data_IF_000053389837
#
_entry.id   IF_000053389837
#
_cell.length_a   1.000
_cell.length_b   1.000
_cell.length_c   1.000
_cell.angle_alpha   90.00
_cell.angle_beta   90.00
_cell.angle_gamma   90.00
#
_symmetry.space_group_name_H-M   'P 1'
#
loop_
_entity.id
_entity.type
_entity.pdbx_description
1 polymer ?
#
# COMPACT_ATOMS: atom_id res chain seq x y z
N UNK A 1 -25.56 1.77 22.57
CA UNK A 1 -24.40 2.06 22.14
C UNK A 1 -23.54 1.17 20.90
N UNK A 2 -24.22 0.65 20.40
CA UNK A 2 -23.26 -0.84 19.52
C UNK A 2 -23.20 -0.66 17.63
N UNK A 3 -24.05 0.18 17.22
CA UNK A 3 -23.97 0.81 15.87
C UNK A 3 -23.00 1.99 15.38
N UNK A 4 -22.89 2.83 16.26
CA UNK A 4 -21.70 4.23 15.67
C UNK A 4 -20.56 3.28 15.94
N UNK A 5 -20.08 3.13 16.68
CA UNK A 5 -18.72 2.44 17.14
C UNK A 5 -17.83 1.30 16.27
N UNK A 6 -18.75 0.56 15.64
CA UNK A 6 -18.49 0.03 14.74
C UNK A 6 -18.07 -0.01 12.81
N UNK A 7 -18.68 1.48 12.86
CA UNK A 7 -18.85 2.05 11.13
C UNK A 7 -17.76 2.58 11.60
N UNK A 8 -17.47 3.79 12.60
CA UNK A 8 -16.09 4.60 13.04
C UNK A 8 -15.00 4.05 13.09
N UNK A 9 -14.90 2.74 13.16
CA UNK A 9 -13.52 1.55 13.16
C UNK A 9 -13.23 1.61 11.49
N UNK A 10 -14.29 1.20 11.11
CA UNK A 10 -13.96 0.89 9.63
C UNK A 10 -13.42 2.12 8.63
N UNK A 11 -14.46 3.18 9.13
CA UNK A 11 -14.11 4.20 8.51
C UNK A 11 -12.92 5.27 8.96
N UNK A 12 -12.53 5.03 9.88
CA UNK A 12 -10.76 5.32 10.43
C UNK A 12 -9.54 4.50 9.91
N UNK A 13 -9.94 3.36 9.58
CA UNK A 13 -8.95 2.47 9.04
C UNK A 13 -8.56 2.91 7.44
N UNK A 14 -9.91 3.26 6.83
CA UNK A 14 -10.07 3.38 5.02
C UNK A 14 -9.59 5.14 5.26
N UNK A 15 -9.93 5.93 6.18
CA UNK A 15 -9.44 7.25 6.27
C UNK A 15 -8.19 7.01 6.45
N UNK A 16 -7.24 6.28 7.31
CA UNK A 16 -5.67 6.48 7.36
C UNK A 16 -5.29 5.79 6.21
N UNK A 17 -5.65 4.68 5.42
CA UNK A 17 -5.62 4.05 4.33
C UNK A 17 -5.23 5.20 2.76
N UNK A 18 -6.25 6.59 3.00
CA UNK A 18 -6.44 7.53 1.99
C UNK A 18 -5.22 8.07 2.53
N UNK A 19 -5.08 8.83 3.69
CA UNK A 19 -4.26 9.90 4.23
C UNK A 19 -2.48 9.33 3.61
N UNK A 20 -2.15 7.80 4.38
CA UNK A 20 -1.17 7.45 4.08
C UNK A 20 -1.05 7.55 2.50
N UNK A 21 -1.84 6.99 2.06
CA UNK A 21 -1.63 6.85 -0.18
C UNK A 21 -1.77 8.25 -0.43
N UNK A 22 -1.89 9.46 0.16
CA UNK A 22 -1.57 10.68 0.07
C UNK A 22 -0.42 11.32 0.12
N UNK A 23 0.02 11.13 1.30
CA UNK A 23 1.59 11.08 1.82
C UNK A 23 2.58 10.35 0.49
N UNK A 24 1.83 9.25 0.60
CA UNK A 24 2.91 8.68 -0.76
C UNK A 24 2.97 9.15 -2.03
N UNK A 25 1.66 9.64 -2.32
CA UNK A 25 1.87 11.02 -3.62
C UNK A 25 2.96 12.13 -3.02
N UNK A 26 2.62 12.78 -2.25
CA UNK A 26 3.44 13.60 -2.22
C UNK A 26 4.87 13.37 -2.19
N UNK A 27 5.79 12.33 -1.31
CA UNK A 27 7.16 11.92 -1.54
C UNK A 27 7.38 11.69 -2.78
N UNK A 28 6.43 10.82 -3.79
CA UNK A 28 6.75 10.67 -5.48
C UNK A 28 6.70 11.93 -5.93
N UNK A 29 5.94 12.89 -5.70
CA UNK A 29 6.11 14.42 -6.61
C UNK A 29 7.49 14.60 -5.86
N UNK A 30 7.56 14.32 -4.69
CA UNK A 30 9.17 15.08 -4.45
C UNK A 30 10.22 14.07 -5.18
N UNK A 31 10.36 12.97 -5.36
CA UNK A 31 11.04 12.21 -6.03
C UNK A 31 11.61 12.46 -7.23
N UNK A 32 10.67 12.98 -8.01
CA UNK A 32 10.18 13.63 -9.02
C UNK A 32 11.25 14.63 -9.48
N UNK A 33 11.05 15.77 -8.29
CA UNK A 33 11.64 17.22 -8.74
C UNK A 33 13.36 16.67 -8.30
N UNK A 34 13.43 15.82 -7.39
CA UNK A 34 14.93 15.41 -7.26
C UNK A 34 15.53 14.88 -8.18
N UNK A 35 14.77 14.00 -9.16
CA UNK A 35 14.87 13.51 -10.13
C UNK A 35 15.79 14.31 -10.97
N UNK A 36 14.87 15.43 -11.50
CA UNK A 36 14.87 16.83 -12.45
C UNK A 36 16.15 17.39 -11.79
N UNK A 37 16.22 17.30 -10.72
CA UNK A 37 17.54 18.15 -10.14
C UNK A 37 18.54 16.87 -11.00
N UNK A 38 18.65 16.19 -10.02
CA UNK A 38 19.70 15.21 -10.68
C UNK A 38 20.05 15.40 -11.98
N UNK A 39 19.43 15.43 -12.63
CA UNK A 39 20.22 15.63 -14.99
C UNK A 39 20.11 16.92 -14.89
N UNK A 40 19.78 17.59 -14.05
CA UNK A 40 20.41 19.19 -14.34
C UNK A 40 21.72 19.64 -14.03
N UNK A 41 22.14 19.02 -12.61
CA UNK A 41 23.13 18.87 -11.99
C UNK A 41 24.33 17.90 -12.75
N UNK A 42 23.95 16.53 -13.09
CA UNK A 42 24.85 15.71 -13.62
C UNK A 42 25.34 16.09 -15.37
N UNK A 43 24.74 17.68 -15.46
CA UNK A 43 25.31 17.92 -16.87
C UNK A 43 27.08 18.43 -16.40
N UNK A 44 26.90 18.74 -15.43
CA UNK A 44 28.36 19.48 -14.77
C UNK A 44 29.08 18.29 -15.23
N UNK A 45 28.60 17.16 -14.67
CA UNK A 45 29.55 15.82 -14.50
C UNK A 45 29.78 15.14 -16.46
N UNK A 46 28.67 15.33 -16.78
CA UNK A 46 28.67 14.91 -18.49
C UNK A 46 29.88 15.85 -19.17
N UNK A 47 29.45 17.26 -19.66
CA UNK A 47 30.86 18.49 -19.62
C UNK A 47 32.01 17.76 -19.73
N UNK A 48 32.44 17.56 -18.13
CA UNK A 48 33.79 17.41 -18.00
C UNK A 48 34.28 15.53 -18.32
N UNK A 49 33.47 14.91 -18.37
CA UNK A 49 33.80 13.70 -19.44
C UNK A 49 33.96 13.77 -20.53
N UNK A 50 32.52 14.32 -21.56
CA UNK A 50 33.11 15.29 -22.99
C UNK A 50 34.16 15.65 -23.08
N UNK A 51 34.90 16.39 -22.26
CA UNK A 51 35.75 17.00 -22.78
C UNK A 51 37.56 16.73 -22.30
N UNK A 52 37.19 15.73 -21.31
CA UNK A 52 38.31 15.03 -20.97
C UNK A 52 39.05 13.85 -21.46
N UNK A 53 40.04 13.84 -23.11
CA UNK A 53 40.05 12.47 -23.54
C UNK A 53 41.78 12.04 -23.10
N UNK A 54 42.28 11.25 -24.10
CA UNK A 54 43.58 10.84 -23.92
C UNK A 54 44.57 11.61 -23.60
N UNK A 55 44.15 12.69 -24.54
CA UNK A 55 45.25 13.97 -25.48
C UNK A 55 44.59 15.33 -25.15
N UNK A 56 44.04 15.58 -23.56
CA UNK A 56 43.72 16.66 -23.45
C UNK A 56 44.54 17.23 -23.17
N UNK A 57 44.71 18.74 -23.75
CA UNK A 57 45.36 19.79 -23.61
C UNK A 57 44.95 20.64 -21.75
N UNK A 58 45.84 21.85 -21.74
CA UNK A 58 45.73 22.27 -20.37
C UNK A 58 44.22 23.21 -20.38
N UNK A 59 44.11 23.74 -21.02
CA UNK A 59 42.33 24.62 -21.26
C UNK A 59 41.59 23.35 -20.93
N UNK A 60 41.49 22.03 -21.57
CA UNK A 60 40.20 21.00 -21.50
C UNK A 60 40.09 20.77 -20.04
N UNK A 61 41.47 20.62 -19.71
CA UNK A 61 41.55 20.46 -18.01
C UNK A 61 40.90 20.98 -17.01
N UNK A 62 41.43 22.56 -17.57
CA UNK A 62 40.87 23.57 -16.83
C UNK A 62 39.52 23.94 -16.80
N UNK A 63 38.74 24.00 -18.04
CA UNK A 63 37.35 24.05 -17.71
C UNK A 63 36.49 22.36 -17.35
N UNK A 64 37.25 21.29 -16.93
CA UNK A 64 36.57 20.28 -17.04
C UNK A 64 36.52 20.08 -15.01
N UNK A 65 37.44 20.91 -14.99
CA UNK A 65 38.01 21.04 -13.11
C UNK A 65 36.91 22.34 -12.66
N UNK A 66 36.96 23.31 -13.41
CA UNK A 66 35.57 24.26 -13.11
C UNK A 66 34.21 23.48 -13.24
N UNK A 67 33.96 22.44 -14.45
CA UNK A 67 32.85 21.93 -14.20
C UNK A 67 32.43 20.92 -13.15
N UNK A 68 33.53 20.48 -12.36
CA UNK A 68 33.23 19.54 -11.71
C UNK A 68 33.40 19.99 -10.22
N UNK A 69 34.01 21.70 -10.13
CA UNK A 69 33.91 22.47 -8.93
C UNK A 69 32.71 22.91 -8.87
N UNK A 70 31.93 23.19 -9.59
CA UNK A 70 30.12 24.02 -9.61
C UNK A 70 29.62 22.98 -9.39
N UNK A 71 29.76 21.75 -9.77
CA UNK A 71 29.13 20.33 -9.40
C UNK A 71 29.32 19.94 -8.12
N UNK A 72 30.33 20.10 -7.60
CA UNK A 72 30.92 19.79 -6.14
C UNK A 72 30.02 20.91 -5.06
N UNK A 73 29.41 21.70 -5.20
CA UNK A 73 28.86 22.64 -4.38
C UNK A 73 27.54 22.76 -4.55
N UNK A 74 26.70 21.42 -5.56
CA UNK A 74 25.44 21.36 -5.34
C UNK A 74 24.90 20.61 -4.44
N UNK A 75 24.15 20.79 -3.78
CA UNK A 75 23.63 20.21 -2.79
C UNK A 75 22.77 18.60 -3.33
N UNK A 76 22.97 17.64 -2.80
CA UNK A 76 22.45 16.23 -3.14
C UNK A 76 21.08 16.16 -2.98
N UNK A 77 19.93 16.05 -4.45
CA UNK A 77 18.68 16.15 -4.10
C UNK A 77 18.12 14.79 -3.54
N UNK A 78 18.83 13.99 -3.13
CA UNK A 78 17.91 12.94 -2.23
C UNK A 78 18.36 12.67 -0.84
N UNK A 79 18.86 14.11 -0.78
CA UNK A 79 19.04 14.02 0.80
C UNK A 79 17.63 14.64 1.82
N UNK A 80 16.18 14.79 0.24
CA UNK A 80 15.49 15.18 0.84
C UNK A 80 14.56 14.45 -0.37
N UNK A 81 13.58 13.45 -0.05
CA UNK A 81 13.43 12.38 0.87
C UNK A 81 14.33 11.64 1.36
N UNK A 82 15.00 11.71 2.09
CA UNK A 82 15.77 10.25 2.82
C UNK A 82 15.09 9.48 3.48
N UNK A 83 16.56 8.12 4.00
CA UNK A 83 16.32 7.01 4.61
C UNK A 83 14.90 7.01 5.70
N UNK A 84 14.65 8.00 6.41
CA UNK A 84 13.81 8.29 7.16
C UNK A 84 12.70 8.17 6.88
N UNK A 85 12.45 9.16 5.94
CA UNK A 85 10.95 9.79 5.31
C UNK A 85 10.55 7.93 4.56
N UNK A 86 11.28 7.10 4.02
CA UNK A 86 10.95 5.90 3.51
C UNK A 86 10.82 5.56 4.72
N UNK A 87 11.65 5.24 5.22
CA UNK A 87 11.05 4.26 7.24
C UNK A 87 9.75 4.89 7.58
N UNK A 88 9.48 6.02 7.67
CA UNK A 88 8.02 6.51 8.16
C UNK A 88 7.14 5.89 7.78
N UNK A 89 6.71 6.29 6.17
CA UNK A 89 5.81 5.62 5.16
C UNK A 89 5.98 4.17 5.64
N UNK A 90 6.96 3.42 5.21
CA UNK A 90 6.61 2.18 5.45
C UNK A 90 6.46 1.70 7.27
N UNK A 91 6.56 2.37 7.83
CA UNK A 91 5.87 1.88 9.32
C UNK A 91 4.59 2.18 9.49
N UNK A 92 4.27 3.32 8.44
CA UNK A 92 2.56 3.87 8.56
C UNK A 92 2.18 3.11 7.69
N UNK A 93 2.44 2.24 6.62
CA UNK A 93 1.76 1.13 5.63
C UNK A 93 1.77 -0.33 6.45
N UNK A 94 2.59 -0.57 7.17
CA UNK A 94 3.04 -1.97 7.81
C UNK A 94 1.65 -1.70 9.07
N UNK A 95 1.59 -1.06 9.25
CA UNK A 95 1.04 -0.29 10.64
C UNK A 95 -0.86 -0.33 9.81
N UNK A 96 -1.29 0.31 9.28
CA UNK A 96 -2.44 0.48 8.45
C UNK A 96 -2.77 -1.18 8.23
N UNK A 97 -2.04 -1.95 7.52
CA UNK A 97 -1.98 -2.96 6.67
C UNK A 97 -2.39 -4.10 7.89
N UNK A 98 -1.29 -4.25 8.94
CA UNK A 98 -2.11 -5.07 10.20
C UNK A 98 -2.90 -5.01 10.34
N UNK A 99 -3.62 -3.60 11.06
CA UNK A 99 -5.34 -3.24 11.05
C UNK A 99 -5.73 -3.64 10.41
N UNK A 100 -6.00 -3.32 8.93
CA UNK A 100 -6.79 -4.26 8.02
C UNK A 100 -6.97 -5.80 8.07
N UNK A 101 -5.54 -6.28 7.72
CA UNK A 101 -5.64 -7.76 7.90
C UNK A 101 -6.37 -8.02 9.07
N UNK A 102 -6.28 -7.30 10.37
CA UNK A 102 -6.82 -8.12 11.66
C UNK A 102 -8.14 -7.96 11.12
N UNK A 103 -8.45 -6.72 11.59
CA UNK A 103 -10.00 -6.36 10.94
C UNK A 103 -11.14 -7.65 9.98
N UNK A 104 -10.17 -7.57 8.57
CA UNK A 104 -10.65 -8.36 8.07
C UNK A 104 -10.69 -10.07 8.46
N UNK A 105 -10.26 -10.55 9.42
CA UNK A 105 -9.70 -11.94 10.09
C UNK A 105 -11.11 -11.91 10.54
N UNK A 106 -11.45 -10.84 11.49
CA UNK A 106 -12.33 -10.99 12.42
C UNK A 106 -13.57 -10.70 11.98
N UNK A 107 -13.81 -9.86 10.93
CA UNK A 107 -14.66 -9.80 9.76
C UNK A 107 -15.27 -11.74 9.36
N UNK A 108 -14.13 -12.17 8.76
CA UNK A 108 -14.36 -13.21 8.29
C UNK A 108 -15.23 -14.58 9.42
N UNK A 109 -14.22 -14.40 10.67
CA UNK A 109 -14.88 -14.99 11.49
C UNK A 109 -16.31 -14.89 11.95
N UNK A 110 -16.85 -13.57 11.58
CA UNK A 110 -18.41 -13.94 12.04
C UNK A 110 -19.24 -13.95 11.37
N UNK A 111 -18.66 -14.21 9.87
CA UNK A 111 -20.01 -14.49 8.89
C UNK A 111 -20.00 -16.28 9.50
N UNK A 112 -18.52 -16.54 9.65
CA UNK A 112 -18.42 -18.07 10.17
C UNK A 112 -19.57 -18.87 10.69
N UNK A 113 -19.37 -17.68 12.32
CA UNK A 113 -20.59 -17.87 12.84
C UNK A 113 -21.82 -17.25 12.84
N UNK A 114 -22.08 -16.35 11.67
CA UNK A 114 -23.59 -16.49 11.18
C UNK A 114 -24.02 -17.67 10.65
N UNK A 115 -23.22 -17.95 9.53
CA UNK A 115 -23.35 -18.98 9.16
C UNK A 115 -23.99 -20.49 10.02
N UNK A 116 -22.75 -20.86 10.84
CA UNK A 116 -23.44 -22.10 11.44
C UNK A 116 -24.84 -21.59 12.69
N UNK A 117 -24.75 -20.97 12.70
CA UNK A 117 -26.50 -20.32 13.69
C UNK A 117 -26.96 -20.86 12.49
N UNK A 118 -27.11 -20.13 11.42
CA UNK A 118 -28.25 -20.50 10.34
C UNK A 118 -28.70 -22.07 10.04
N UNK A 119 -27.52 -22.67 10.14
CA UNK A 119 -27.87 -23.83 9.60
C UNK A 119 -28.25 -24.84 10.76
N UNK A 120 -27.57 -24.10 11.84
CA UNK A 120 -28.31 -25.00 13.33
C UNK A 120 -29.57 -24.65 13.13
N UNK A 121 -30.02 -23.73 12.94
CA UNK A 121 -31.57 -23.26 13.09
C UNK A 121 -32.25 -24.06 11.90
N UNK A 122 -31.83 -23.88 10.76
CA UNK A 122 -32.69 -24.82 9.93
C UNK A 122 -32.42 -26.35 10.45
N UNK A 123 -31.66 -27.09 11.19
CA UNK A 123 -31.91 -28.46 11.58
C UNK A 123 -32.43 -28.32 12.66
N UNK A 124 -32.65 -27.69 13.87
CA UNK A 124 -33.58 -27.75 14.37
C UNK A 124 -35.39 -27.56 14.18
N UNK A 125 -35.38 -26.52 13.60
CA UNK A 125 -36.60 -26.43 12.84
C UNK A 125 -37.51 -27.93 12.10
N UNK A 126 -36.40 -28.98 11.42
CA UNK A 126 -36.88 -29.74 10.57
C UNK A 126 -37.01 -30.37 11.82
N UNK A 127 -36.40 -31.17 12.54
CA UNK A 127 -36.62 -32.08 13.72
C UNK A 127 -37.91 -32.15 14.35
N UNK A 128 -37.86 -30.50 14.38
CA UNK A 128 -39.02 -30.47 15.49
C UNK A 128 -40.34 -30.28 14.42
N UNK A 129 -40.69 -29.68 13.58
CA UNK A 129 -41.62 -30.32 12.45
C UNK A 129 -41.83 -31.83 12.40
N UNK A 130 -40.70 -32.04 12.10
CA UNK A 130 -41.09 -33.95 11.69
C UNK A 130 -41.38 -34.77 12.44
N UNK A 131 -40.82 -34.73 14.24
CA UNK A 131 -41.07 -34.78 15.35
C UNK A 131 -42.87 -34.43 15.91
N UNK A 132 -43.22 -33.33 15.51
CA UNK A 132 -45.28 -32.95 15.76
C UNK A 132 -45.69 -33.25 14.58
N UNK A 133 -45.44 -33.57 13.60
CA UNK A 133 -46.58 -34.11 12.32
C UNK A 133 -46.47 -35.97 12.82
N UNK A 134 -45.49 -36.64 13.12
CA UNK A 134 -45.41 -37.51 13.60
C UNK A 134 -46.40 -38.02 15.14
N UNK A 135 -46.27 -37.23 15.84
CA UNK A 135 -47.58 -37.29 17.00
C UNK A 135 -48.52 -36.99 16.62
N UNK A 136 -48.47 -36.09 15.61
CA UNK A 136 -50.10 -36.16 15.06
C UNK A 136 -51.01 -37.06 14.61
N UNK A 137 -50.17 -37.73 13.53
CA UNK A 137 -50.55 -38.95 12.78
C UNK A 137 -50.77 -40.11 13.82
N UNK A 138 -50.36 -40.57 14.80
CA UNK A 138 -50.25 -41.27 15.92
C UNK A 138 -51.32 -41.24 16.70
N UNK A 139 -51.71 -39.89 16.81
CA UNK A 139 -52.68 -39.48 18.24
C UNK A 139 -53.95 -39.54 16.52
N UNK A 140 -53.89 -38.83 15.78
CA UNK A 140 -55.05 -38.94 14.63
C UNK A 140 -55.49 -41.20 14.78
N UNK A 141 -54.68 -41.77 14.25
CA UNK A 141 -54.53 -43.23 14.06
C UNK A 141 -55.34 -43.78 15.27
N UNK A 142 -55.16 -43.38 16.51
CA UNK A 142 -55.43 -43.81 17.45
C UNK A 142 -56.76 -42.86 18.09
N UNK A 143 -57.59 -42.19 17.50
CA UNK A 143 -58.78 -41.49 18.33
C UNK A 143 -59.89 -42.07 16.88
N UNK A 144 -60.62 -42.96 17.22
CA UNK A 144 -61.65 -43.47 16.26
C UNK A 144 -63.02 -42.99 17.48
N UNK A 145 -62.70 -42.25 18.83
CA UNK A 145 -64.12 -41.53 19.85
C UNK A 145 -64.02 -40.01 19.46
N UNK A 146 -64.78 -39.44 19.23
CA UNK A 146 -64.49 -37.79 19.01
C UNK A 146 -64.85 -37.19 20.68
N UNK A 147 -64.12 -36.11 20.52
CA UNK A 147 -64.79 -34.73 20.65
C UNK A 147 -64.67 -33.39 20.27
N UNK A 148 -65.23 -32.98 19.82
CA UNK A 148 -65.08 -30.92 19.95
C UNK A 148 -64.62 -30.57 21.37
N UNK A 149 -63.36 -30.10 20.79
CA UNK A 149 -62.95 -28.51 21.01
C UNK A 149 -62.20 -28.03 20.69
N UNK A 150 -62.64 -26.93 20.01
CA UNK A 150 -61.69 -26.15 18.83
C UNK A 150 -60.23 -26.16 18.46
N UNK A 151 -59.40 -25.31 17.83
CA UNK A 151 -58.30 -25.31 17.88
C UNK A 151 -57.93 -24.12 18.43
N UNK A 152 -57.75 -24.29 19.71
CA UNK A 152 -56.70 -23.22 20.36
C UNK A 152 -55.41 -22.92 19.53
N UNK A 153 -55.58 -22.04 18.60
CA UNK A 153 -54.52 -21.19 17.75
C UNK A 153 -53.61 -21.42 18.66
N UNK A 154 -52.30 -22.48 18.31
CA UNK A 154 -51.20 -21.56 19.52
C UNK A 154 -50.22 -20.43 18.12
N UNK A 155 -51.14 -19.14 18.51
CA UNK A 155 -50.12 -18.14 17.54
C UNK A 155 -48.62 -18.26 19.00
N UNK A 156 -47.80 -19.35 18.72
CA UNK A 156 -46.53 -18.81 18.53
C UNK A 156 -46.05 -17.47 17.91
N UNK A 157 -46.55 -16.50 18.35
CA UNK A 157 -45.85 -15.51 17.51
C UNK A 157 -44.70 -15.12 17.26
N UNK A 158 -44.18 -16.06 15.97
CA UNK A 158 -43.04 -15.68 15.05
C UNK A 158 -42.66 -14.14 14.50
N UNK A 159 -43.14 -13.68 16.47
CA UNK A 159 -42.44 -12.10 16.34
C UNK A 159 -41.38 -12.57 17.05
N UNK A 160 -40.36 -13.57 17.34
CA UNK A 160 -39.22 -13.05 17.22
C UNK A 160 -38.74 -13.20 16.08
N UNK A 161 -38.99 -12.35 15.09
CA UNK A 161 -38.19 -11.19 14.37
C UNK A 161 -36.86 -10.96 15.00
N UNK A 162 -36.17 -11.25 16.47
CA UNK A 162 -35.29 -10.91 17.44
C UNK A 162 -34.00 -11.01 17.12
N UNK A 163 -33.59 -9.73 16.40
CA UNK A 163 -32.32 -9.27 16.41
C UNK A 163 -31.11 -10.00 15.35
N UNK A 164 -31.36 -11.42 14.51
CA UNK A 164 -30.76 -11.34 13.81
C UNK A 164 -30.98 -11.41 12.48
N UNK A 165 -32.12 -10.34 12.33
CA UNK A 165 -32.34 -10.14 10.96
C UNK A 165 -30.87 -8.73 10.55
N UNK A 166 -30.68 -8.39 11.73
CA UNK A 166 -29.18 -7.01 12.01
C UNK A 166 -27.42 -7.61 11.74
N UNK A 167 -27.91 -8.57 11.64
CA UNK A 167 -26.48 -9.46 10.97
C UNK A 167 -26.61 -9.79 9.40
N UNK A 168 -27.00 -9.25 8.33
CA UNK A 168 -27.02 -9.27 7.18
C UNK A 168 -25.44 -9.54 6.60
N UNK A 169 -24.97 -11.55 6.25
CA UNK A 169 -23.92 -11.72 5.85
C UNK A 169 -23.31 -11.03 4.89
N UNK A 170 -24.23 -10.34 3.66
CA UNK A 170 -23.93 -9.40 2.70
C UNK A 170 -23.50 -7.86 3.36
N UNK A 171 -23.43 -7.19 4.55
CA UNK A 171 -22.68 -6.31 5.04
C UNK A 171 -21.03 -6.51 5.37
N UNK A 172 -21.16 -7.44 6.39
CA UNK A 172 -20.39 -8.14 6.50
C UNK A 172 -19.21 -8.63 5.40
N UNK A 173 -20.06 -9.19 4.42
CA UNK A 173 -19.42 -9.61 3.46
C UNK A 173 -18.49 -8.03 2.71
N UNK A 174 -19.44 -7.20 2.39
CA UNK A 174 -19.02 -5.82 1.91
C UNK A 174 -17.99 -5.05 2.67
N UNK A 175 -17.90 -5.22 3.96
CA UNK A 175 -16.79 -4.99 4.80
C UNK A 175 -15.76 -5.64 4.54
N UNK A 176 -15.76 -7.03 4.25
CA UNK A 176 -14.99 -7.68 4.30
C UNK A 176 -14.19 -7.80 3.24
N UNK A 177 -14.45 -6.71 1.87
CA UNK A 177 -14.45 -6.55 0.77
C UNK A 177 -13.34 -5.03 0.30
N UNK A 178 -14.41 -4.36 1.16
CA UNK A 178 -13.51 -2.68 1.42
C UNK A 178 -12.22 -3.23 2.25
N UNK A 179 -11.71 -3.99 3.18
CA UNK A 179 -10.54 -4.27 3.72
C UNK A 179 -9.76 -4.87 3.27
N UNK A 180 -10.38 -5.95 2.64
CA UNK A 180 -9.19 -6.66 1.71
C UNK A 180 -8.42 -6.21 0.20
N UNK A 181 -9.52 -5.36 -0.44
CA UNK A 181 -8.99 -4.44 -1.37
C UNK A 181 -8.26 -3.14 -0.62
N UNK A 182 -8.02 -2.61 0.13
CA UNK A 182 -7.00 -1.93 0.95
C UNK A 182 -5.95 -2.44 1.25
N UNK A 183 -5.92 -3.98 1.58
CA UNK A 183 -5.14 -4.47 2.37
C UNK A 183 -4.32 -5.30 1.24
N UNK A 184 -4.51 -5.13 0.14
CA UNK A 184 -3.99 -5.37 -0.89
C UNK A 184 -3.05 -4.13 -1.96
N UNK A 185 -4.01 -3.04 -1.43
CA UNK A 185 -3.16 -1.57 -2.06
C UNK A 185 -2.10 -1.13 -0.89
N UNK A 186 -1.90 -1.33 0.49
CA UNK A 186 -1.56 -1.00 1.37
C UNK A 186 0.31 -2.01 1.14
N UNK A 187 -0.27 -2.97 0.81
CA UNK A 187 1.01 -4.26 0.72
C UNK A 187 1.78 -3.46 -0.51
N UNK A 188 0.97 -3.57 -1.25
CA UNK A 188 1.36 -3.83 -2.75
C UNK A 188 2.57 -2.07 -2.65
N UNK A 189 1.96 -0.72 -2.48
CA UNK A 189 2.75 0.48 -2.22
C UNK A 189 3.34 0.24 -0.94
N UNK A 190 3.60 -0.30 0.48
CA UNK A 190 4.39 -1.06 1.50
C UNK A 190 5.39 -1.26 0.20
N UNK A 191 5.79 -1.97 -0.27
CA UNK A 191 6.76 -2.74 -1.00
C UNK A 191 7.11 -1.68 -2.23
N UNK A 192 6.11 -0.85 -3.09
CA UNK A 192 7.11 -0.22 -4.08
C UNK A 192 8.14 0.98 -3.06
N UNK A 193 7.49 1.60 -1.83
CA UNK A 193 8.46 2.49 -1.01
C UNK A 193 10.01 1.56 -0.42
N UNK A 194 9.70 0.48 -0.56
CA UNK A 194 10.85 -0.32 0.06
C UNK A 194 11.92 -0.34 -0.91
N UNK A 195 11.70 -0.75 -2.35
CA UNK A 195 12.12 -0.34 -3.35
C UNK A 195 13.01 0.70 -3.81
N UNK A 196 12.08 1.81 -3.73
CA UNK A 196 12.29 2.95 -3.98
C UNK A 196 13.10 3.72 -2.85
N UNK A 197 13.31 3.52 -1.48
CA UNK A 197 14.34 3.54 -0.39
C UNK A 197 15.17 3.37 -0.45
N UNK A 198 15.45 1.81 -1.62
CA UNK A 198 16.85 1.54 -1.77
C UNK A 198 17.33 2.14 -3.06
N UNK A 199 16.80 2.23 -3.59
CA UNK A 199 17.44 3.05 -5.08
C UNK A 199 18.05 4.36 -4.76
N UNK A 200 17.27 5.08 -4.11
CA UNK A 200 17.44 6.52 -3.62
C UNK A 200 18.28 6.38 -2.21
N UNK A 201 18.71 5.60 -1.61
CA UNK A 201 19.97 5.10 -0.21
C UNK A 201 21.10 5.32 -1.45
N UNK A 202 21.41 4.05 -2.56
CA UNK A 202 22.50 3.81 -3.47
C UNK A 202 22.90 4.91 -4.50
N UNK A 203 21.66 6.36 -5.05
CA UNK A 203 21.76 7.45 -5.76
C UNK A 203 22.35 8.45 -4.67
N UNK A 204 22.05 8.08 -3.59
CA UNK A 204 22.33 9.49 -2.95
C UNK A 204 23.84 8.75 -2.21
N UNK A 205 24.38 8.03 -1.86
CA UNK A 205 25.60 7.32 -1.95
C UNK A 205 26.59 7.42 -2.69
N UNK A 206 26.13 7.18 -4.23
CA UNK A 206 26.98 7.24 -5.73
C UNK A 206 27.47 9.04 -5.60
N UNK A 207 26.39 10.06 -5.04
CA UNK A 207 26.44 11.07 -5.79
C UNK A 207 27.52 11.51 -4.70
N UNK A 208 27.45 11.19 -3.45
CA UNK A 208 28.29 11.51 -1.97
C UNK A 208 29.61 11.36 -2.66
N UNK A 209 30.10 9.60 -2.85
CA UNK A 209 30.97 9.35 -3.36
C UNK A 209 31.93 9.91 -4.36
N UNK A 210 30.90 10.36 -5.62
CA UNK A 210 31.81 11.17 -6.78
C UNK A 210 32.16 12.28 -6.26
N UNK A 211 30.96 13.34 -4.87
CA UNK A 211 31.50 14.31 -4.73
C UNK A 211 32.79 14.45 -4.04
N UNK A 212 33.01 13.27 -2.86
CA UNK A 212 34.36 13.36 -2.17
C UNK A 212 35.45 12.64 -3.05
N UNK A 213 35.26 12.15 -3.87
CA UNK A 213 36.25 12.25 -5.04
C UNK A 213 36.77 13.34 -5.98
N UNK A 214 35.77 13.97 -6.12
CA UNK A 214 36.25 15.02 -6.80
C UNK A 214 36.49 16.18 -6.18
N UNK A 215 36.16 16.18 -4.70
CA UNK A 215 36.55 17.49 -3.65
C UNK A 215 38.11 17.07 -3.40
N UNK A 216 38.29 15.87 -3.35
CA UNK A 216 40.14 15.63 -2.77
C UNK A 216 40.87 15.73 -4.09
N UNK A 217 40.30 15.72 -4.83
CA UNK A 217 40.94 15.65 -6.45
C UNK A 217 40.76 17.73 -6.33
N UNK A 218 40.06 18.52 -6.40
CA UNK A 218 40.15 19.87 -5.94
C UNK A 218 41.09 20.37 -5.38
N UNK A 219 41.28 19.98 -3.77
CA UNK A 219 41.80 20.44 -2.86
C UNK A 219 43.18 20.39 -3.06
N UNK A 220 43.81 18.93 -4.09
CA UNK A 220 45.19 19.20 -4.20
C UNK A 220 45.63 19.78 -5.37
N UNK A 221 46.55 20.64 -4.70
CA UNK A 221 47.09 22.63 -5.49
C UNK A 221 47.72 21.97 -6.73
N UNK A 222 48.61 20.63 -6.81
CA UNK A 222 50.10 20.73 -7.75
C UNK A 222 50.19 19.66 -8.52
N UNK A 223 49.10 18.94 -8.45
CA UNK A 223 49.29 17.57 -9.36
C UNK A 223 48.16 17.89 -10.78
N UNK A 224 48.45 17.10 -11.81
CA UNK A 224 47.76 17.31 -12.82
C UNK A 224 47.08 16.25 -13.39
N UNK A 225 47.69 15.03 -12.51
CA UNK A 225 47.69 13.39 -12.71
C UNK A 225 46.15 13.12 -12.22
N UNK A 226 45.78 13.41 -11.20
CA UNK A 226 44.12 13.22 -10.14
C UNK A 226 43.30 13.87 -10.96
N UNK A 227 43.14 14.28 -11.77
CA UNK A 227 41.76 14.81 -12.47
C UNK A 227 41.34 14.06 -13.30
N UNK A 228 42.76 13.57 -14.63
CA UNK A 228 42.07 12.49 -15.25
C UNK A 228 41.73 11.16 -15.26
N UNK A 229 42.35 10.48 -13.97
CA UNK A 229 41.81 9.42 -13.17
C UNK A 229 40.63 9.63 -12.38
N UNK A 230 40.20 10.86 -11.72
CA UNK A 230 38.93 10.79 -11.64
C UNK A 230 38.10 11.10 -12.59
N UNK A 231 38.19 11.49 -13.93
CA UNK A 231 37.28 11.66 -14.75
C UNK A 231 36.65 10.74 -15.59
N UNK A 232 38.03 9.28 -15.51
CA UNK A 232 38.28 7.74 -15.78
C UNK A 232 36.97 6.95 -14.89
N UNK A 233 37.16 7.52 -13.65
CA UNK A 233 36.31 6.94 -12.63
C UNK A 233 34.88 7.12 -12.96
N UNK A 234 34.85 8.29 -12.66
CA UNK A 234 33.53 8.91 -12.80
C UNK A 234 32.50 8.39 -14.40
N UNK A 235 33.55 8.82 -15.34
CA UNK A 235 33.27 7.66 -16.97
C UNK A 235 33.05 6.33 -16.50
N UNK A 236 33.54 5.35 -16.14
CA UNK A 236 33.55 3.76 -15.14
C UNK A 236 32.29 3.91 -14.96
N UNK A 237 31.66 4.79 -13.56
CA UNK A 237 30.25 5.05 -12.70
C UNK A 237 29.26 5.28 -13.77
N UNK A 238 29.44 6.24 -14.49
CA UNK A 238 27.99 6.83 -15.44
C UNK A 238 27.65 5.88 -15.88
N UNK A 239 27.06 4.74 -16.55
CA UNK A 239 26.14 4.21 -17.16
C UNK A 239 25.13 3.44 -16.09
N UNK A 240 26.55 3.19 -15.14
CA UNK A 240 25.53 2.18 -14.09
C UNK A 240 24.55 3.28 -13.18
N UNK A 241 25.37 4.70 -13.02
CA UNK A 241 24.45 5.63 -11.92
C UNK A 241 23.68 6.10 -12.74
N UNK A 242 23.19 6.29 -14.27
CA UNK A 242 22.45 6.40 -15.13
C UNK A 242 21.06 5.44 -14.76
N UNK A 243 21.27 3.85 -15.08
CA UNK A 243 20.23 2.83 -15.26
C UNK A 243 19.93 3.20 -13.76
N UNK A 244 20.43 3.47 -12.36
CA UNK A 244 19.95 3.36 -11.61
C UNK A 244 18.83 4.76 -11.40
N UNK A 245 19.26 5.27 -11.80
CA UNK A 245 18.62 7.06 -11.66
C UNK A 245 16.88 7.14 -12.55
N UNK A 246 17.02 5.94 -13.63
CA UNK A 246 16.08 5.37 -15.12
C UNK A 246 14.88 4.50 -13.88
N UNK A 247 15.55 3.51 -13.24
CA UNK A 247 15.02 2.01 -12.68
C UNK A 247 14.06 3.16 -11.33
N UNK A 248 14.73 4.37 -10.39
CA UNK A 248 14.51 5.10 -10.25
C UNK A 248 12.67 5.80 -10.23
N UNK A 249 13.19 6.88 -12.02
CA UNK A 249 11.95 6.98 -12.05
C UNK A 249 11.08 6.24 -12.78
N UNK A 250 11.46 4.96 -13.29
CA UNK A 250 10.09 3.77 -13.65
C UNK A 250 9.61 3.53 -12.38
N UNK A 251 10.14 3.40 -10.89
CA UNK A 251 9.78 2.89 -9.87
C UNK A 251 8.65 4.08 -9.57
N UNK A 252 8.83 5.25 -9.89
CA UNK A 252 7.88 6.24 -9.17
C UNK A 252 6.80 6.95 -10.23
N UNK A 253 6.95 6.64 -11.15
CA UNK A 253 5.74 6.26 -12.24
C UNK A 253 5.10 5.41 -11.99
N UNK A 254 5.10 4.48 -11.69
CA UNK A 254 4.69 2.91 -11.54
C UNK A 254 3.60 2.86 -10.19
N UNK A 255 4.44 3.82 -9.21
CA UNK A 255 4.18 3.81 -7.67
C UNK A 255 2.73 4.97 -7.99
N UNK A 256 2.98 5.78 -8.89
CA UNK A 256 1.63 6.82 -8.28
C UNK A 256 0.99 6.33 -9.42
N UNK A 257 1.20 5.77 -10.80
CA UNK A 257 -0.07 4.53 -11.37
C UNK A 257 -0.89 3.77 -9.90
N UNK A 258 -0.18 2.75 -9.48
CA UNK A 258 -0.71 2.00 -8.22
C UNK A 258 -1.18 2.25 -7.40
N UNK A 259 -0.76 3.84 -6.78
CA UNK A 259 -1.39 4.68 -5.73
C UNK A 259 -2.95 4.55 -6.27
N UNK A 260 -3.44 5.41 -7.42
CA UNK A 260 -4.78 6.28 -8.20
C UNK A 260 -5.46 4.55 -8.31
N UNK A 261 -4.35 3.76 -9.03
CA UNK A 261 -5.40 2.80 -8.97
C UNK A 261 -5.86 1.69 -7.89
N UNK A 262 -5.08 1.99 -6.55
CA UNK A 262 -5.75 1.28 -5.10
C UNK A 262 -6.56 2.14 -4.74
N UNK A 263 -6.40 3.38 -4.70
CA UNK A 263 -7.71 4.34 -4.04
C UNK A 263 -9.15 4.02 -5.08
N UNK A 264 -9.35 4.13 -6.19
CA UNK A 264 -10.14 4.07 -7.02
C UNK A 264 -10.97 2.73 -6.98
N UNK A 265 -10.06 1.27 -6.65
CA UNK A 265 -10.69 0.44 -5.94
C UNK A 265 -11.60 0.22 -4.88
N UNK A 266 -10.46 0.68 -3.85
CA UNK A 266 -11.19 1.43 -2.69
C UNK A 266 -12.55 1.86 -2.41
N UNK A 267 -12.78 2.62 -3.05
CA UNK A 267 -13.71 4.02 -3.80
C UNK A 267 -14.59 3.03 -4.23
N UNK A 268 -14.41 2.51 -5.45
CA UNK A 268 -15.53 1.59 -5.96
C UNK A 268 -16.14 0.27 -5.23
N UNK A 269 -15.73 -0.25 -4.01
CA UNK A 269 -15.79 -1.23 -3.00
C UNK A 269 -16.77 -0.17 -1.50
N UNK A 270 -16.25 1.11 -1.44
CA UNK A 270 -17.23 1.52 -0.79
C UNK A 270 -18.85 2.02 -1.47
N UNK A 271 -18.51 2.46 -2.41
CA UNK A 271 -19.48 2.64 -3.60
C UNK A 271 -20.63 1.42 -3.70
N UNK A 272 -20.21 0.06 -4.07
CA UNK A 272 -20.51 -0.92 -4.24
C UNK A 272 -21.96 -1.33 -3.86
N UNK A 273 -23.02 -1.54 -4.17
CA UNK A 273 -23.98 -1.61 -3.16
C UNK A 273 -24.34 -3.26 -2.93
N UNK A 274 -25.05 -3.58 -0.99
CA UNK A 274 -24.96 -4.36 -0.72
C UNK A 274 -25.67 -5.40 -1.12
N UNK A 275 -25.66 -6.60 -2.26
CA UNK A 275 -25.82 -7.73 -2.49
C UNK A 275 -26.18 -8.36 -1.25
N UNK A 276 -27.77 -8.44 -1.39
CA UNK A 276 -28.39 -9.58 -0.11
C UNK A 276 -28.68 -11.08 -0.99
N UNK A 277 -27.82 -11.90 0.11
CA UNK A 277 -28.06 -13.28 -0.39
C UNK A 277 -28.86 -13.86 0.72
#
# INVERSE_FOLDING_TARGET
MSKFSKNSKLKGLLHNYFSISAEASIICSHLLESINKVHSNYKFIQRALDTVGEHSFPNHLTFASNELRSYNLLHNPFSNPNKYDFKLINDRYSWVLHHLKTRRKNIARKIKIVNCCKHATGACLTVACGAATTLAIIVAAHTLVGLLLGPAIVSLSMKQKLKFRFLRSGVLRKVGKQLDVAAKGAYILNRDFDTMGRLVARLYDDIEDSKAMIKFCLDRKDDRFPLQEVVKELRKSDTGFKKKLEDLEEHVYLCLVTINRARALVIKEMMAPCVES
#
